data_IF_206073172888
#
_entry.id   IF_206073172888
#
_cell.length_a   1.000
_cell.length_b   1.000
_cell.length_c   1.000
_cell.angle_alpha   90.00
_cell.angle_beta   90.00
_cell.angle_gamma   90.00
#
_symmetry.space_group_name_H-M   'P 1'
#
loop_
_entity.id
_entity.type
_entity.pdbx_description
1 polymer ?
#
# COMPACT_ATOMS: atom_id res chain seq x y z
N UNK A 1 5.88 11.87 -13.68
CA UNK A 1 5.24 12.43 -13.00
C UNK A 1 5.23 14.13 -13.42
N UNK A 2 3.89 14.97 -13.05
CA UNK A 2 4.07 16.21 -13.01
C UNK A 2 5.43 16.87 -12.34
N UNK A 3 5.93 17.73 -13.36
CA UNK A 3 7.02 18.30 -12.93
C UNK A 3 7.09 19.26 -11.43
N UNK A 4 5.72 19.66 -11.25
CA UNK A 4 5.46 20.20 -10.03
C UNK A 4 5.30 20.12 -8.48
N UNK A 5 5.70 18.70 -8.53
CA UNK A 5 5.41 18.11 -7.08
C UNK A 5 6.92 17.50 -6.68
N UNK A 6 7.27 18.19 -5.04
CA UNK A 6 8.27 17.87 -4.71
C UNK A 6 8.88 16.86 -4.01
N UNK A 7 9.79 16.24 -3.82
CA UNK A 7 10.18 15.35 -3.56
C UNK A 7 10.06 14.73 -2.13
N UNK A 8 9.93 13.92 -1.51
CA UNK A 8 9.06 13.76 -0.31
C UNK A 8 10.68 13.66 1.08
N UNK A 9 11.91 13.75 0.82
CA UNK A 9 12.97 13.99 1.50
C UNK A 9 12.11 16.14 1.77
N UNK A 10 12.39 16.68 1.02
CA UNK A 10 11.76 18.43 1.19
C UNK A 10 10.22 18.27 2.28
N UNK A 11 8.87 17.26 1.92
CA UNK A 11 8.24 16.92 2.82
C UNK A 11 8.88 17.15 4.31
N UNK A 12 9.17 15.98 4.43
CA UNK A 12 9.85 16.02 5.41
C UNK A 12 10.78 16.72 6.49
N UNK A 13 11.50 17.72 5.26
CA UNK A 13 12.28 18.42 6.09
C UNK A 13 11.00 19.66 6.75
N UNK A 14 9.92 20.10 5.33
CA UNK A 14 9.07 21.02 5.55
C UNK A 14 8.42 20.96 7.05
N UNK A 15 7.76 19.38 7.19
CA UNK A 15 6.84 18.86 8.12
C UNK A 15 7.75 18.73 9.71
N UNK A 16 9.17 18.48 9.73
CA UNK A 16 10.34 18.88 10.47
C UNK A 16 10.22 20.31 11.02
N UNK A 17 10.31 21.00 9.94
CA UNK A 17 10.33 22.75 10.87
C UNK A 17 8.74 23.11 11.08
N UNK A 18 7.99 22.62 11.25
CA UNK A 18 6.55 22.92 11.50
C UNK A 18 5.88 23.52 10.46
N UNK A 19 5.91 23.12 9.57
CA UNK A 19 5.31 24.13 7.99
C UNK A 19 4.02 23.56 7.95
N UNK A 20 3.33 24.08 6.96
CA UNK A 20 2.13 23.35 6.24
C UNK A 20 2.80 22.52 5.10
N UNK A 21 1.92 21.88 4.36
CA UNK A 21 2.46 20.89 3.33
C UNK A 21 1.25 20.95 2.26
N UNK A 22 0.80 20.46 1.03
CA UNK A 22 -0.20 20.22 0.44
C UNK A 22 0.12 18.37 0.47
N UNK A 23 -1.04 17.42 0.46
CA UNK A 23 -0.64 15.86 0.27
C UNK A 23 -2.04 15.76 -1.23
N UNK A 24 -1.39 15.41 -1.81
CA UNK A 24 -2.76 15.11 -2.86
C UNK A 24 -2.68 13.73 -2.98
N UNK A 25 -4.06 13.12 -3.43
CA UNK A 25 -4.29 11.60 -3.92
C UNK A 25 -4.42 10.92 -5.12
N UNK A 26 -4.98 9.44 -4.80
CA UNK A 26 -5.07 9.04 -6.30
C UNK A 26 -6.29 9.88 -7.08
N UNK A 27 -5.81 10.09 -8.42
CA UNK A 27 -7.13 10.22 -9.44
C UNK A 27 -8.87 9.32 -8.92
N UNK A 28 -8.16 8.22 -8.83
CA UNK A 28 -8.81 6.74 -8.93
C UNK A 28 -9.76 7.06 -7.46
N UNK A 29 -9.07 7.41 -6.46
CA UNK A 29 -9.91 7.36 -5.26
C UNK A 29 -10.72 8.65 -4.32
N UNK A 30 -9.76 9.61 -3.87
CA UNK A 30 -10.78 10.51 -3.68
C UNK A 30 -10.59 12.06 -4.88
N UNK A 31 -9.13 11.74 -5.62
CA UNK A 31 -8.64 13.09 -6.29
C UNK A 31 -8.68 14.66 -5.50
N UNK A 32 -8.67 14.39 -4.30
CA UNK A 32 -8.39 15.81 -3.12
C UNK A 32 -7.19 16.05 -2.83
N UNK A 33 -7.07 16.93 -2.39
CA UNK A 33 -5.49 17.56 -1.33
C UNK A 33 -6.36 18.02 -0.38
N UNK A 34 -4.89 17.77 0.86
CA UNK A 34 -4.91 18.24 2.35
C UNK A 34 -4.17 18.97 2.67
N UNK A 35 -4.11 20.23 3.11
CA UNK A 35 -3.08 20.98 3.77
C UNK A 35 -2.87 19.77 5.32
N UNK A 36 -1.49 19.33 5.30
CA UNK A 36 -1.16 18.94 6.37
C UNK A 36 -0.27 19.21 7.11
N UNK A 37 0.12 19.18 8.23
CA UNK A 37 1.23 19.72 9.18
C UNK A 37 1.31 18.50 10.37
N UNK A 38 2.38 18.51 10.99
CA UNK A 38 2.78 18.10 12.47
C UNK A 38 1.54 18.54 13.44
N UNK A 39 0.92 17.60 13.99
CA UNK A 39 0.19 18.19 15.58
C UNK A 39 1.09 18.94 16.79
N UNK A 40 2.09 18.00 16.78
CA UNK A 40 3.21 18.62 17.95
C UNK A 40 3.68 19.91 17.74
N UNK A 41 3.92 20.26 16.19
CA UNK A 41 4.12 21.85 16.35
C UNK A 41 3.15 22.83 15.76
N UNK A 42 2.00 22.71 15.63
CA UNK A 42 0.64 23.61 15.03
C UNK A 42 0.60 24.75 16.01
N UNK A 43 0.52 25.51 15.24
CA UNK A 43 0.11 26.93 16.06
C UNK A 43 -1.37 27.23 15.99
N UNK A 44 -1.75 28.26 16.82
CA UNK A 44 -3.01 28.80 16.41
C UNK A 44 -3.61 29.68 14.39
N UNK A 45 -1.74 30.52 14.21
CA UNK A 45 -1.68 30.71 13.04
C UNK A 45 -1.49 29.57 11.59
N UNK A 46 -1.40 28.34 12.04
CA UNK A 46 -1.41 27.27 11.16
C UNK A 46 -2.91 26.57 10.99
N UNK A 47 -3.45 26.59 11.82
CA UNK A 47 -4.83 26.00 12.36
C UNK A 47 -6.04 27.42 11.71
N UNK A 48 -5.65 28.67 11.69
CA UNK A 48 -6.68 29.81 11.39
C UNK A 48 -5.88 29.47 9.58
N UNK A 49 -4.53 29.69 9.05
CA UNK A 49 -4.44 29.28 7.93
C UNK A 49 -5.59 27.89 7.21
N UNK A 50 -4.81 26.93 8.03
CA UNK A 50 -6.20 25.79 7.22
C UNK A 50 -7.79 26.20 7.26
N UNK A 51 -8.03 26.77 8.26
CA UNK A 51 -9.68 27.11 8.08
C UNK A 51 -10.00 28.21 7.25
N UNK A 52 -9.34 29.16 6.93
CA UNK A 52 -8.94 30.28 6.03
C UNK A 52 -8.92 29.63 4.17
N UNK A 53 -8.27 29.06 4.13
CA UNK A 53 -7.67 28.66 3.02
C UNK A 53 -7.82 27.54 2.69
N UNK A 54 -7.81 26.59 3.31
CA UNK A 54 -8.57 24.78 2.68
C UNK A 54 -10.28 24.76 3.17
N UNK A 55 -10.86 25.50 3.97
CA UNK A 55 -12.37 25.95 4.04
C UNK A 55 -13.38 24.48 4.67
N UNK A 56 -12.26 22.99 4.60
CA UNK A 56 -12.58 22.14 4.90
C UNK A 56 -12.42 21.85 6.61
N UNK A 57 -12.48 20.43 6.53
CA UNK A 57 -12.82 20.13 8.65
C UNK A 57 -11.42 19.58 8.80
N UNK A 58 -10.86 20.65 9.87
CA UNK A 58 -9.87 20.08 10.82
C UNK A 58 -10.08 18.91 11.41
N UNK A 59 -9.32 18.46 11.05
CA UNK A 59 -8.98 16.36 11.69
C UNK A 59 -7.30 16.27 11.80
N UNK A 60 -7.51 15.30 12.93
CA UNK A 60 -6.31 15.09 13.60
C UNK A 60 -6.10 13.65 14.04
N UNK A 61 -5.43 12.52 12.52
CA UNK A 61 -4.97 11.51 12.04
C UNK A 61 -3.60 11.21 13.55
N UNK A 62 -4.27 10.09 14.16
CA UNK A 62 -3.31 9.60 15.15
C UNK A 62 -3.45 8.14 14.85
N UNK A 63 -2.28 7.51 15.66
CA UNK A 63 -1.89 5.81 15.87
C UNK A 63 -2.72 5.46 16.48
N UNK A 64 -3.10 4.15 16.54
CA UNK A 64 -4.64 3.21 17.54
C UNK A 64 -4.16 3.25 18.42
N UNK A 65 -2.36 3.34 19.09
CA UNK A 65 -1.63 3.15 20.46
C UNK A 65 -2.11 4.10 21.13
N UNK A 66 -1.76 5.85 20.42
CA UNK A 66 -2.50 6.72 20.94
C UNK A 66 -3.43 7.12 20.92
N UNK A 67 -4.87 6.49 20.51
CA UNK A 67 -5.88 6.99 19.73
C UNK A 67 -6.76 5.66 21.81
N UNK A 68 -5.86 4.74 21.43
CA UNK A 68 -6.18 3.70 23.06
C UNK A 68 -5.41 4.34 24.55
N UNK A 69 -4.06 5.20 24.40
CA UNK A 69 -3.53 5.98 25.72
C UNK A 69 -4.76 6.96 25.52
N UNK A 70 -5.04 7.36 25.18
CA UNK A 70 -6.26 8.28 25.11
C UNK A 70 -7.62 8.63 25.54
N UNK A 71 -7.62 6.87 25.39
CA UNK A 71 -9.66 6.04 25.52
C UNK A 71 -10.19 6.86 24.33
N UNK A 72 -9.82 7.16 23.21
CA UNK A 72 -11.06 7.43 22.28
C UNK A 72 -11.77 6.56 21.58
N UNK A 73 -12.76 6.53 22.27
CA UNK A 73 -14.06 5.52 21.42
C UNK A 73 -14.04 5.94 19.95
N UNK A 74 -14.40 4.80 19.08
CA UNK A 74 -14.64 5.41 17.60
C UNK A 74 -16.26 5.86 17.62
N UNK A 75 -16.77 6.68 16.91
CA UNK A 75 -17.72 7.18 16.34
C UNK A 75 -18.85 6.54 16.33
N UNK A 76 -18.80 5.58 15.46
CA UNK A 76 -19.96 5.05 15.69
C UNK A 76 -19.28 3.34 15.38
N UNK A 77 -20.18 2.19 15.83
CA UNK A 77 -19.45 0.76 16.17
C UNK A 77 -19.73 0.35 14.49
N UNK A 78 -20.64 0.50 13.37
CA UNK A 78 -20.52 -0.16 12.41
C UNK A 78 -19.81 1.22 11.33
N UNK A 79 -18.40 1.61 10.82
CA UNK A 79 -18.40 2.17 9.93
C UNK A 79 -18.88 1.80 8.26
N UNK A 80 -19.86 3.05 7.87
CA UNK A 80 -20.32 3.10 6.13
C UNK A 80 -19.49 3.73 5.78
N UNK A 81 -18.83 4.63 5.87
CA UNK A 81 -18.04 5.78 5.12
C UNK A 81 -17.00 5.23 3.81
N UNK A 82 -17.80 5.88 2.72
CA UNK A 82 -17.51 5.36 1.40
C UNK A 82 -16.22 4.65 1.21
N UNK A 83 -15.12 5.58 1.96
CA UNK A 83 -13.91 5.51 2.08
C UNK A 83 -13.28 5.20 3.50
N UNK A 84 -13.82 4.51 4.23
CA UNK A 84 -13.11 3.83 5.40
C UNK A 84 -13.25 4.42 6.20
N UNK A 85 -12.87 5.88 6.32
CA UNK A 85 -12.21 6.72 7.45
C UNK A 85 -12.98 6.69 9.16
N UNK A 86 -11.87 6.48 9.66
CA UNK A 86 -12.05 5.57 10.80
C UNK A 86 -12.30 7.28 11.96
N UNK A 87 -13.17 7.50 12.11
CA UNK A 87 -13.45 8.61 12.92
C UNK A 87 -13.26 8.19 14.27
N UNK A 88 -12.98 8.99 15.24
CA UNK A 88 -13.12 8.92 17.06
C UNK A 88 -13.98 9.98 17.36
N UNK A 89 -14.73 9.66 18.48
CA UNK A 89 -15.63 10.80 19.50
C UNK A 89 -14.75 11.98 19.25
N UNK A 90 -15.47 13.22 18.85
CA UNK A 90 -14.57 14.15 19.02
C UNK A 90 -14.48 15.00 20.27
N UNK A 91 -13.39 16.05 20.15
CA UNK A 91 -12.67 16.44 21.76
C UNK A 91 -12.23 17.54 21.99
N UNK A 92 -12.36 18.47 22.96
CA UNK A 92 -11.64 19.61 23.33
C UNK A 92 -10.35 19.32 24.71
N UNK A 93 -9.68 19.71 24.45
CA UNK A 93 -8.96 20.36 25.74
C UNK A 93 -9.19 20.84 26.67
N UNK A 94 -9.35 20.46 27.83
CA UNK A 94 -9.84 21.29 28.73
C UNK A 94 -9.23 22.42 29.53
N UNK A 95 -7.91 22.71 29.42
CA UNK A 95 -6.78 23.53 30.19
C UNK A 95 -6.44 24.62 28.89
N UNK A 96 -6.11 25.70 29.11
CA UNK A 96 -6.11 26.81 28.87
C UNK A 96 -6.68 27.32 27.24
N UNK A 97 -7.91 27.06 27.60
CA UNK A 97 -8.76 26.91 26.41
C UNK A 97 -10.24 27.07 27.02
N UNK A 98 -11.22 28.16 25.89
CA UNK A 98 -12.12 28.27 26.10
C UNK A 98 -13.70 27.99 25.62
N UNK A 99 -14.24 28.08 24.92
CA UNK A 99 -15.47 26.87 24.07
C UNK A 99 -15.07 25.99 23.12
N UNK A 100 -13.38 25.59 23.15
CA UNK A 100 -12.98 25.16 21.84
C UNK A 100 -12.90 25.11 20.33
N UNK A 101 -13.43 26.11 20.25
CA UNK A 101 -14.01 26.42 18.14
C UNK A 101 -12.51 27.67 17.95
N UNK A 102 -12.64 28.49 18.26
CA UNK A 102 -11.41 29.39 18.18
C UNK A 102 -10.03 28.47 17.61
N UNK A 103 -9.37 29.03 16.77
CA UNK A 103 -8.03 28.47 16.32
C UNK A 103 -7.10 28.52 16.94
N UNK A 104 -6.92 28.76 18.74
CA UNK A 104 -6.20 29.04 19.68
C UNK A 104 -6.72 27.50 20.28
N UNK A 105 -7.85 27.72 20.73
CA UNK A 105 -8.40 25.92 21.53
C UNK A 105 -7.80 24.99 20.77
N UNK A 106 -8.44 25.14 19.01
CA UNK A 106 -8.32 23.61 18.46
C UNK A 106 -6.94 23.66 18.40
N UNK A 107 -5.68 24.87 18.37
CA UNK A 107 -4.52 24.61 18.20
C UNK A 107 -3.80 23.71 19.72
N UNK A 108 -4.53 24.16 20.57
CA UNK A 108 -4.11 23.93 21.66
C UNK A 108 -4.68 22.23 21.87
N UNK A 109 -5.94 21.74 21.74
CA UNK A 109 -6.55 20.38 21.57
C UNK A 109 -5.06 19.83 20.89
N UNK A 110 -5.32 20.00 19.51
CA UNK A 110 -4.21 19.37 18.61
C UNK A 110 -2.84 18.90 19.00
N UNK A 111 -2.57 19.83 19.73
CA UNK A 111 -1.06 19.28 20.48
C UNK A 111 -1.04 18.71 21.77
N UNK A 112 -2.29 18.69 22.08
CA UNK A 112 -2.34 17.76 23.61
C UNK A 112 -2.98 16.71 23.07
N UNK A 113 -3.57 16.32 22.02
CA UNK A 113 -3.78 14.94 21.20
C UNK A 113 -2.07 13.99 20.88
N UNK A 114 -0.96 14.85 20.85
CA UNK A 114 0.05 15.20 20.49
C UNK A 114 1.27 14.68 21.28
N UNK A 115 0.75 15.05 22.71
CA UNK A 115 1.56 15.33 23.54
C UNK A 115 1.59 13.69 24.82
N UNK A 116 2.44 13.47 25.10
CA UNK A 116 2.93 12.04 25.95
C UNK A 116 2.34 12.39 27.24
N UNK A 117 2.12 13.94 28.21
CA UNK A 117 1.31 13.88 29.19
C UNK A 117 0.05 14.17 29.28
N UNK A 118 -0.45 14.27 28.08
CA UNK A 118 -1.82 14.05 27.98
C UNK A 118 -2.46 12.91 28.39
N UNK A 119 -3.69 12.89 29.26
CA UNK A 119 -4.43 11.98 29.64
C UNK A 119 -5.66 12.14 29.87
N UNK A 120 -6.57 10.99 29.77
CA UNK A 120 -8.04 11.01 29.13
C UNK A 120 -8.79 11.86 30.06
N UNK A 121 -8.34 12.00 30.85
CA UNK A 121 -9.58 13.23 31.76
C UNK A 121 -8.92 14.48 31.23
N UNK A 122 -8.04 14.54 30.75
CA UNK A 122 -7.95 16.13 30.45
C UNK A 122 -8.81 16.63 28.50
N UNK A 123 -9.19 15.86 28.05
CA UNK A 123 -10.01 15.62 27.22
C UNK A 123 -11.65 16.14 27.49
N UNK A 124 -12.87 16.54 27.38
CA UNK A 124 -13.56 16.85 27.01
C UNK A 124 -14.61 16.50 25.78
N UNK A 125 -15.73 15.60 25.63
CA UNK A 125 -16.10 14.79 25.09
C UNK A 125 -17.42 15.01 24.93
N UNK A 126 -18.26 15.44 23.76
CA UNK A 126 -17.77 15.31 22.56
C UNK A 126 -16.97 17.25 22.68
N UNK A 127 -15.94 17.44 21.34
CA UNK A 127 -15.73 18.40 21.32
C UNK A 127 -15.71 20.04 20.03
N UNK A 128 -15.00 20.24 19.23
CA UNK A 128 -14.91 20.39 18.30
C UNK A 128 -13.30 20.65 17.65
N UNK A 129 -12.68 19.09 17.84
CA UNK A 129 -11.64 18.85 16.91
C UNK A 129 -11.91 16.92 16.79
N UNK A 130 -11.47 16.70 15.41
CA UNK A 130 -11.88 15.28 15.06
C UNK A 130 -10.61 14.04 14.66
N UNK A 131 -10.35 13.53 15.89
CA UNK A 131 -9.32 13.12 15.92
C UNK A 131 -9.75 11.81 14.59
N UNK A 132 -8.65 10.84 14.19
CA UNK A 132 -8.74 10.08 13.14
C UNK A 132 -7.92 8.77 13.43
N UNK A 133 -8.26 7.91 13.65
CA UNK A 133 -8.30 6.52 13.85
C UNK A 133 -6.60 6.26 12.82
N UNK A 134 -5.87 6.50 12.26
CA UNK A 134 -4.67 5.63 11.24
C UNK A 134 -4.89 4.42 10.98
N UNK A 135 -4.70 3.70 10.01
CA UNK A 135 -4.15 2.73 10.12
C UNK A 135 -3.16 1.66 10.08
N UNK A 136 -3.19 0.73 11.15
CA UNK A 136 -1.34 0.32 11.52
C UNK A 136 -1.02 -0.01 9.72
N UNK A 137 0.38 0.41 9.91
CA UNK A 137 0.99 -0.06 8.73
C UNK A 137 0.83 1.45 7.42
N UNK A 138 0.26 2.33 7.94
CA UNK A 138 0.17 3.44 7.29
C UNK A 138 -0.14 3.86 5.80
N UNK A 139 0.71 4.55 5.17
CA UNK A 139 -0.12 4.61 3.35
C UNK A 139 0.24 3.27 2.84
N UNK A 140 0.97 2.63 3.07
CA UNK A 140 1.33 0.86 2.56
C UNK A 140 0.30 0.13 3.00
N UNK A 141 -0.51 0.53 3.91
CA UNK A 141 -2.08 -0.30 3.78
C UNK A 141 -3.38 0.36 3.30
N UNK A 142 -3.57 1.65 3.56
CA UNK A 142 -4.46 2.60 3.28
C UNK A 142 -3.60 4.05 2.80
N UNK A 143 -3.76 4.07 1.55
CA UNK A 143 -3.16 5.27 0.58
C UNK A 143 -4.08 6.42 0.53
N UNK A 144 -4.42 6.51 1.92
CA UNK A 144 -4.90 7.94 2.32
C UNK A 144 -4.49 9.15 3.36
N UNK A 145 -4.68 10.36 3.38
CA UNK A 145 -3.98 11.94 4.03
C UNK A 145 -3.48 11.40 5.15
N UNK A 146 -4.97 10.94 6.36
CA UNK A 146 -5.02 9.89 7.63
C UNK A 146 -3.34 9.50 7.57
N UNK A 147 -2.86 8.49 6.96
CA UNK A 147 -2.38 8.03 7.33
C UNK A 147 -0.59 8.17 7.07
N UNK A 148 -1.08 9.28 5.79
CA UNK A 148 0.27 9.95 5.32
C UNK A 148 0.46 10.97 6.52
N UNK A 149 -0.62 11.70 6.69
CA UNK A 149 -0.24 12.87 7.81
C UNK A 149 0.90 12.12 8.90
N UNK A 150 0.19 10.75 9.57
CA UNK A 150 0.99 9.89 10.56
C UNK A 150 2.66 9.18 10.38
N UNK A 151 2.60 9.69 8.76
CA UNK A 151 3.72 8.81 8.20
C UNK A 151 4.98 9.84 8.27
N UNK A 152 4.73 11.13 7.84
CA UNK A 152 5.49 12.30 7.40
C UNK A 152 5.87 12.84 8.99
N UNK A 153 4.75 12.91 9.98
CA UNK A 153 4.88 13.47 11.07
C UNK A 153 6.29 12.43 11.77
N UNK A 154 5.89 11.08 12.19
CA UNK A 154 6.78 10.41 11.94
C UNK A 154 8.13 9.66 11.26
N UNK A 155 8.06 9.98 10.11
CA UNK A 155 9.43 10.18 9.87
C UNK A 155 10.60 11.27 9.76
N UNK A 156 9.40 12.91 10.11
CA UNK A 156 10.47 13.73 10.52
C UNK A 156 10.98 13.51 11.84
N UNK A 157 10.56 12.60 12.77
CA UNK A 157 11.36 12.46 13.90
C UNK A 157 10.05 13.02 15.32
N UNK A 158 9.00 13.35 15.15
CA UNK A 158 7.85 13.96 15.25
C UNK A 158 6.96 13.21 16.54
N UNK A 159 6.56 12.82 16.95
CA UNK A 159 5.12 12.70 17.38
C UNK A 159 4.24 11.92 16.41
N UNK A 160 3.73 10.81 16.30
CA UNK A 160 2.95 10.10 14.91
C UNK A 160 2.03 10.87 15.19
N UNK A 161 1.73 11.80 15.08
CA UNK A 161 0.17 12.38 15.03
C UNK A 161 0.21 14.11 14.46
N UNK A 162 -0.89 14.36 13.25
CA UNK A 162 -0.79 15.12 12.22
C UNK A 162 -2.24 15.54 12.19
N UNK A 163 -2.26 16.90 11.84
CA UNK A 163 -3.08 17.42 11.39
C UNK A 163 -3.82 17.72 9.78
N UNK A 164 -4.78 17.22 9.59
CA UNK A 164 -5.60 17.63 8.13
C UNK A 164 -6.27 18.45 7.73
N UNK A 165 -6.70 19.02 6.54
CA UNK A 165 -7.33 19.65 6.37
C UNK A 165 -8.09 19.72 4.55
N UNK A 166 -9.14 19.42 4.49
CA UNK A 166 -9.42 19.40 3.32
C UNK A 166 -9.37 20.65 2.55
N UNK A 167 -9.07 20.82 1.04
CA UNK A 167 -8.72 22.18 0.48
C UNK A 167 -9.95 22.10 -0.83
N UNK A 168 -10.92 23.09 -0.60
CA UNK A 168 -11.97 23.61 -1.11
C UNK A 168 -11.70 24.60 -2.22
N UNK A 169 -12.54 25.17 -3.34
CA UNK A 169 -11.92 26.31 -4.10
C UNK A 169 -13.40 27.18 -3.62
N UNK A 170 -13.23 28.36 -3.81
CA UNK A 170 -14.30 29.71 -3.49
C UNK A 170 -15.68 29.39 -3.66
N UNK A 171 -15.98 28.49 -4.38
CA UNK A 171 -17.07 27.85 -4.65
C UNK A 171 -17.77 26.78 -3.85
N UNK A 172 -16.62 26.16 -2.86
CA UNK A 172 -16.98 25.46 -2.33
C UNK A 172 -17.08 23.90 -2.69
N UNK A 173 -16.48 23.60 -4.08
CA UNK A 173 -16.38 22.54 -4.62
C UNK A 173 -14.90 22.13 -4.34
N UNK A 174 -14.25 20.59 -4.22
CA UNK A 174 -13.46 20.63 -4.15
C UNK A 174 -12.05 20.58 -4.88
N UNK A 175 -11.11 21.36 -4.55
CA UNK A 175 -9.64 21.97 -5.41
C UNK A 175 -9.24 20.20 -5.52
N UNK A 176 -8.86 20.18 -7.03
CA UNK A 176 -8.21 19.04 -7.88
C UNK A 176 -6.44 19.64 -8.39
N UNK A 177 -5.71 18.58 -8.74
CA UNK A 177 -4.58 18.75 -9.03
C UNK A 177 -3.65 19.95 -9.48
N UNK A 178 -4.61 20.29 -10.46
CA UNK A 178 -4.29 21.67 -10.91
C UNK A 178 -4.18 22.80 -10.20
N UNK A 179 -5.21 23.18 -9.50
CA UNK A 179 -5.54 24.05 -8.52
C UNK A 179 -4.93 24.21 -7.02
N UNK A 180 -4.64 23.10 -6.56
CA UNK A 180 -3.65 22.78 -5.63
C UNK A 180 -2.32 22.88 -5.75
N UNK A 181 -1.66 22.53 -7.12
CA UNK A 181 -0.58 23.02 -7.42
C UNK A 181 -0.34 24.56 -7.11
N UNK A 182 -1.52 25.49 -8.09
CA UNK A 182 -1.37 26.62 -7.95
C UNK A 182 -1.39 27.75 -6.36
N UNK A 183 -2.23 26.45 -5.65
CA UNK A 183 -2.11 26.97 -4.18
C UNK A 183 -1.33 26.84 -3.19
N UNK A 184 -0.08 25.80 -3.91
CA UNK A 184 1.23 25.54 -3.51
C UNK A 184 2.05 26.75 -3.85
N UNK A 185 2.29 26.86 -5.04
CA UNK A 185 3.02 28.57 -5.71
C UNK A 185 2.61 29.37 -4.84
N UNK A 186 1.34 29.97 -4.44
CA UNK A 186 0.63 30.97 -3.86
C UNK A 186 0.78 30.87 -2.80
N UNK A 187 0.96 30.55 -2.11
CA UNK A 187 1.68 30.02 -0.35
C UNK A 187 3.10 29.88 -0.05
N UNK A 188 3.87 29.19 -1.25
CA UNK A 188 4.79 28.60 -1.14
C UNK A 188 5.21 27.46 -0.60
N UNK A 189 3.94 26.37 -0.45
CA UNK A 189 4.09 25.23 0.07
C UNK A 189 5.07 24.09 -0.92
N UNK A 190 5.13 23.22 -0.22
CA UNK A 190 5.62 21.63 -0.66
C UNK A 190 4.05 21.14 -0.67
N UNK A 191 4.37 20.32 -2.15
CA UNK A 191 3.14 19.56 -2.36
C UNK A 191 3.71 18.08 -3.13
N UNK A 192 3.26 17.21 -2.36
CA UNK A 192 3.46 15.86 -2.81
C UNK A 192 2.10 14.90 -3.22
N UNK A 193 2.33 13.83 -3.77
CA UNK A 193 1.44 12.68 -3.63
C UNK A 193 2.00 11.27 -3.06
N UNK A 194 0.22 11.17 -2.55
CA UNK A 194 0.65 9.56 -1.44
C UNK A 194 1.53 8.72 -2.38
N UNK A 195 1.33 8.06 -3.06
CA UNK A 195 2.02 7.24 -4.10
C UNK A 195 3.17 7.68 -4.42
N UNK A 196 3.66 8.78 -4.39
CA UNK A 196 5.12 9.22 -3.93
C UNK A 196 5.67 8.61 -2.67
N UNK A 197 4.72 8.86 -1.78
CA UNK A 197 5.35 8.96 -0.06
C UNK A 197 4.98 7.29 0.76
N UNK A 198 4.25 6.46 -0.70
CA UNK A 198 4.17 4.54 -1.03
C UNK A 198 5.48 4.47 -1.16
N UNK A 199 6.00 4.81 -2.71
CA UNK A 199 7.55 4.57 -3.57
C UNK A 199 8.53 4.37 -2.41
N UNK A 200 8.20 5.88 -1.80
CA UNK A 200 9.36 6.22 -1.18
C UNK A 200 9.11 5.15 0.10
N UNK A 201 8.23 4.92 1.08
CA UNK A 201 8.21 4.20 2.02
C UNK A 201 8.86 2.45 1.67
N UNK A 202 8.23 2.09 0.10
CA UNK A 202 8.58 0.58 0.50
C UNK A 202 10.22 0.07 -0.50
N UNK A 203 10.36 1.74 -0.49
CA UNK A 203 12.24 1.17 -1.05
C UNK A 203 13.25 1.51 0.18
N UNK A 204 12.53 1.96 1.46
CA UNK A 204 13.38 2.85 2.82
C UNK A 204 13.01 1.61 3.75
N UNK A 205 12.09 1.27 3.46
CA UNK A 205 11.67 0.55 4.67
C UNK A 205 11.58 -1.61 4.67
N UNK A 206 12.24 -2.08 5.62
CA UNK A 206 12.77 -3.72 5.24
C UNK A 206 11.44 -4.20 5.35
N UNK A 207 10.51 -4.33 5.05
CA UNK A 207 8.88 -4.66 5.23
C UNK A 207 8.79 -6.54 5.30
N UNK A 208 9.82 -7.26 5.25
CA UNK A 208 9.86 -8.82 5.51
C UNK A 208 10.69 -9.13 6.33
N UNK A 209 10.42 -10.15 7.26
CA UNK A 209 11.27 -10.87 8.29
C UNK A 209 11.52 -12.48 7.81
N UNK A 210 13.11 -12.94 7.82
CA UNK A 210 13.16 -14.18 7.33
C UNK A 210 13.45 -15.35 8.98
N UNK A 211 12.19 -15.77 8.88
CA UNK A 211 11.72 -16.18 10.30
C UNK A 211 12.62 -18.21 10.29
N UNK A 212 12.89 -18.26 9.70
CA UNK A 212 13.41 -19.85 9.16
C UNK A 212 13.72 -20.31 7.82
N UNK A 213 14.95 -21.19 7.78
CA UNK A 213 15.41 -21.71 6.93
C UNK A 213 15.46 -23.37 7.08
N UNK A 214 14.92 -24.35 6.50
CA UNK A 214 14.39 -25.80 6.12
C UNK A 214 14.95 -26.59 5.05
N UNK A 215 15.22 -27.86 5.28
CA UNK A 215 15.77 -28.55 3.94
C UNK A 215 14.02 -29.18 3.50
N UNK A 216 14.09 -28.95 2.33
CA UNK A 216 12.65 -29.75 1.91
C UNK A 216 12.85 -30.60 0.48
N UNK A 217 13.21 -31.91 0.74
CA UNK A 217 13.08 -32.80 -0.68
C UNK A 217 11.53 -32.46 -1.31
N UNK A 218 11.36 -32.34 -2.62
CA UNK A 218 10.56 -32.82 -3.57
C UNK A 218 10.47 -33.94 -4.57
N UNK A 219 9.40 -34.04 -4.98
CA UNK A 219 9.51 -34.99 -6.14
C UNK A 219 10.40 -34.17 -7.34
N UNK A 220 10.51 -32.75 -7.83
CA UNK A 220 11.12 -32.42 -8.42
C UNK A 220 12.79 -32.01 -8.22
N UNK A 221 13.11 -32.36 -7.21
CA UNK A 221 14.44 -32.03 -6.25
C UNK A 221 14.42 -31.56 -4.91
N UNK A 222 15.78 -31.18 -4.41
CA UNK A 222 16.16 -30.75 -3.01
C UNK A 222 15.92 -29.33 -3.14
N UNK A 223 15.60 -28.63 -2.25
CA UNK A 223 15.52 -26.76 -1.77
C UNK A 223 15.54 -26.76 -0.92
N UNK A 224 16.23 -25.44 -0.52
CA UNK A 224 16.40 -24.90 0.55
C UNK A 224 14.94 -24.27 0.76
N UNK A 225 14.17 -24.36 1.88
CA UNK A 225 13.04 -23.28 2.07
C UNK A 225 13.27 -22.38 3.02
N UNK A 226 13.07 -21.04 2.66
CA UNK A 226 12.91 -19.77 3.46
C UNK A 226 11.28 -19.44 3.58
N UNK A 227 11.17 -19.28 4.96
CA UNK A 227 9.65 -18.95 5.48
C UNK A 227 10.01 -17.33 5.87
N UNK A 228 9.64 -16.29 5.40
CA UNK A 228 9.78 -15.23 5.36
C UNK A 228 7.86 -14.36 5.82
N UNK A 229 7.81 -13.44 6.86
CA UNK A 229 6.94 -12.76 7.22
C UNK A 229 6.71 -11.10 7.24
N UNK A 230 5.40 -10.77 6.62
CA UNK A 230 5.05 -9.79 5.72
C UNK A 230 5.06 -8.65 7.05
N UNK A 231 5.47 -8.19 7.40
CA UNK A 231 5.33 -6.74 8.41
C UNK A 231 3.81 -6.19 8.89
N UNK A 232 3.76 -6.27 7.32
CA UNK A 232 2.12 -4.79 7.61
C UNK A 232 0.98 -5.62 7.86
N UNK A 233 0.87 -7.41 7.19
CA UNK A 233 0.23 -8.15 7.38
C UNK A 233 -0.17 -9.75 7.59
N UNK A 234 0.96 -9.73 8.29
CA UNK A 234 1.36 -10.81 8.73
C UNK A 234 1.57 -11.91 7.92
N UNK A 235 1.42 -12.38 6.61
CA UNK A 235 1.36 -13.22 5.90
C UNK A 235 2.72 -13.38 5.58
N UNK A 236 2.68 -15.30 5.48
CA UNK A 236 3.93 -15.65 5.31
C UNK A 236 3.94 -16.30 3.92
N UNK A 237 5.30 -15.90 3.30
CA UNK A 237 5.79 -16.22 2.14
C UNK A 237 6.66 -16.93 1.96
N UNK A 238 7.02 -17.57 0.97
CA UNK A 238 7.76 -19.07 1.04
C UNK A 238 8.65 -18.78 -0.16
N UNK A 239 9.93 -19.10 -0.34
CA UNK A 239 11.22 -18.97 -0.81
C UNK A 239 12.25 -20.29 -1.43
N UNK A 240 11.44 -21.02 -2.30
CA UNK A 240 12.38 -22.27 -2.51
C UNK A 240 13.67 -22.03 -3.22
N UNK A 241 14.39 -22.35 -2.89
CA UNK A 241 15.77 -21.78 -3.10
C UNK A 241 16.52 -22.85 -3.53
N UNK A 242 17.49 -22.99 -4.53
CA UNK A 242 18.21 -24.08 -5.31
C UNK A 242 19.84 -23.70 -5.61
N UNK A 243 20.53 -24.33 -4.83
CA UNK A 243 22.21 -24.08 -5.33
C UNK A 243 22.62 -22.10 -4.58
N UNK A 244 23.92 -22.12 -5.32
CA UNK A 244 24.15 -20.78 -4.57
C UNK A 244 23.60 -19.60 -5.65
N UNK A 245 22.94 -18.70 -4.91
CA UNK A 245 21.89 -17.80 -6.00
C UNK A 245 23.07 -15.99 -5.39
N UNK A 246 23.83 -15.87 -4.34
CA UNK A 246 23.80 -14.66 -3.98
C UNK A 246 25.60 -14.35 -4.66
N UNK A 247 26.16 -14.91 -5.64
CA UNK A 247 27.16 -15.07 -6.44
C UNK A 247 27.27 -13.78 -6.95
N UNK A 248 26.18 -12.87 -7.47
CA UNK A 248 26.26 -11.93 -8.14
C UNK A 248 25.96 -12.56 -10.08
N UNK A 249 25.70 -13.73 -9.78
CA UNK A 249 25.89 -14.31 -11.23
C UNK A 249 23.80 -14.35 -11.68
N UNK A 250 23.37 -14.23 -12.72
CA UNK A 250 21.91 -14.35 -13.20
C UNK A 250 21.35 -15.57 -12.32
N UNK A 251 20.74 -15.36 -11.78
CA UNK A 251 19.37 -16.53 -10.86
C UNK A 251 17.96 -16.55 -11.71
N UNK A 252 17.91 -17.95 -12.22
CA UNK A 252 16.80 -17.83 -12.36
C UNK A 252 15.44 -18.13 -11.63
N UNK A 253 14.69 -17.03 -11.51
CA UNK A 253 13.54 -16.61 -10.23
C UNK A 253 11.93 -16.96 -10.92
N UNK A 254 11.72 -17.68 -10.37
CA UNK A 254 10.18 -17.40 -10.61
C UNK A 254 9.50 -16.53 -9.34
N UNK A 255 8.23 -15.64 -9.54
CA UNK A 255 7.50 -15.45 -8.16
C UNK A 255 6.21 -15.53 -8.92
N UNK A 256 5.53 -16.54 -7.97
CA UNK A 256 4.56 -17.42 -8.16
C UNK A 256 3.38 -16.98 -7.05
N UNK A 257 2.36 -16.34 -7.93
CA UNK A 257 1.13 -15.94 -6.93
C UNK A 257 -0.06 -17.16 -6.22
N UNK A 258 0.00 -17.55 -4.86
CA UNK A 258 -1.06 -18.44 -4.44
C UNK A 258 -2.08 -18.69 -5.52
N UNK A 259 -2.42 -19.54 -5.63
CA UNK A 259 -3.76 -20.20 -6.64
C UNK A 259 -4.41 -21.73 -5.53
N UNK A 260 -4.82 -21.94 -4.19
CA UNK A 260 -5.23 -22.88 -3.59
C UNK A 260 -5.40 -23.77 -4.83
N UNK A 261 -6.57 -23.44 -5.16
CA UNK A 261 -7.90 -24.31 -5.96
C UNK A 261 -6.69 -24.96 -7.33
N UNK A 262 -5.99 -24.58 -7.72
CA UNK A 262 -4.71 -24.56 -8.71
C UNK A 262 -3.56 -25.85 -8.02
N UNK A 263 -3.16 -24.72 -7.56
CA UNK A 263 -1.75 -25.58 -7.23
C UNK A 263 -1.75 -26.55 -6.03
N UNK A 264 -2.81 -26.98 -4.99
CA UNK A 264 -3.37 -27.77 -4.46
C UNK A 264 -4.23 -28.93 -5.09
N UNK A 265 -5.56 -28.51 -5.26
CA UNK A 265 -6.72 -29.22 -5.96
C UNK A 265 -6.25 -29.18 -7.53
N UNK A 266 -5.71 -28.95 -8.25
CA UNK A 266 -5.32 -29.17 -9.91
C UNK A 266 -6.87 -28.69 -10.46
N UNK A 267 -7.72 -27.40 -10.46
CA UNK A 267 -8.71 -27.30 -11.10
C UNK A 267 -8.09 -26.62 -12.24
N UNK A 268 -9.00 -27.09 -13.63
CA UNK A 268 -8.61 -27.03 -14.92
C UNK A 268 -8.95 -25.70 -15.03
N UNK A 269 -10.03 -24.64 -14.30
CA UNK A 269 -10.01 -23.29 -14.50
C UNK A 269 -8.74 -22.13 -14.95
N UNK A 270 -7.32 -22.83 -14.59
CA UNK A 270 -6.47 -21.90 -14.48
C UNK A 270 -5.07 -22.63 -14.96
N UNK A 271 -4.17 -22.47 -14.95
CA UNK A 271 -2.81 -22.80 -15.81
C UNK A 271 -1.83 -22.62 -14.92
N UNK A 272 -2.32 -22.40 -13.31
CA UNK A 272 -1.47 -21.99 -12.17
C UNK A 272 -0.44 -23.46 -11.59
N UNK A 273 -1.00 -24.54 -11.85
CA UNK A 273 -0.23 -25.90 -11.08
C UNK A 273 0.40 -26.29 -12.37
N UNK A 274 0.44 -25.82 -13.67
CA UNK A 274 1.48 -26.23 -14.68
C UNK A 274 2.57 -25.20 -15.36
N UNK A 275 2.28 -23.84 -14.29
CA UNK A 275 3.48 -22.79 -14.54
C UNK A 275 4.33 -23.31 -12.71
N UNK A 276 3.64 -24.04 -12.00
CA UNK A 276 4.51 -24.08 -10.63
C UNK A 276 5.46 -24.92 -10.98
N UNK A 277 4.98 -26.71 -11.43
CA UNK A 277 5.76 -27.59 -11.59
C UNK A 277 6.24 -27.26 -12.53
N UNK A 278 6.30 -26.53 -14.22
CA UNK A 278 7.49 -26.03 -15.30
C UNK A 278 8.49 -25.41 -14.11
N UNK A 279 8.09 -24.19 -13.62
CA UNK A 279 9.39 -24.07 -12.73
C UNK A 279 10.05 -24.12 -11.97
N UNK A 280 9.44 -25.05 -11.04
CA UNK A 280 10.56 -26.66 -10.22
C UNK A 280 10.99 -27.13 -10.95
N UNK A 281 10.78 -27.68 -11.97
CA UNK A 281 11.66 -28.64 -13.08
C UNK A 281 12.81 -27.48 -13.68
N UNK A 282 12.40 -26.14 -14.21
CA UNK A 282 13.36 -25.51 -14.97
C UNK A 282 14.40 -25.37 -14.01
N UNK A 283 13.56 -24.71 -12.56
CA UNK A 283 15.30 -24.67 -11.39
C UNK A 283 16.11 -25.34 -11.07
N UNK A 284 15.30 -26.72 -10.91
CA UNK A 284 16.05 -28.29 -10.92
C UNK A 284 17.03 -28.14 -11.91
N UNK A 285 16.53 -28.49 -13.07
CA UNK A 285 17.60 -28.34 -14.26
C UNK A 285 18.63 -27.54 -14.30
N UNK A 286 18.41 -26.64 -13.92
CA UNK A 286 19.54 -25.30 -14.10
C UNK A 286 20.67 -25.73 -12.81
N UNK A 287 20.27 -26.17 -11.73
CA UNK A 287 20.90 -25.92 -9.86
C UNK A 287 20.66 -24.90 -9.60
N UNK A 288 20.29 -24.02 -10.12
CA UNK A 288 19.96 -22.97 -9.38
C UNK A 288 19.25 -21.91 -9.86
N UNK A 289 18.63 -21.23 -8.62
CA UNK A 289 17.68 -21.04 -8.95
C UNK A 289 16.05 -20.41 -7.47
N UNK A 290 15.58 -19.68 -8.41
CA UNK A 290 14.25 -19.25 -6.77
C UNK A 290 12.72 -19.38 -7.19
N UNK A 291 12.12 -20.13 -6.31
CA UNK A 291 10.59 -19.66 -6.82
C UNK A 291 10.21 -19.11 -5.36
N UNK A 292 10.08 -18.22 -6.04
CA UNK A 292 9.19 -17.43 -4.48
C UNK A 292 7.70 -17.81 -4.83
N UNK A 293 7.10 -18.30 -3.65
CA UNK A 293 6.04 -18.47 -3.33
C UNK A 293 5.02 -17.16 -2.80
N UNK A 294 4.18 -16.68 -3.10
CA UNK A 294 3.60 -15.66 -2.61
C UNK A 294 2.19 -15.55 -2.35
N UNK A 295 1.72 -16.10 -0.89
CA UNK A 295 0.40 -15.99 -0.37
C UNK A 295 -0.57 -14.84 -0.52
N UNK A 296 -0.90 -14.58 -2.14
CA UNK A 296 -1.60 -13.51 -2.23
C UNK A 296 -2.75 -14.44 -3.43
N UNK A 297 -3.78 -14.94 -2.70
CA UNK A 297 -4.88 -15.91 -3.77
C UNK A 297 -5.73 -14.64 -4.09
N UNK A 298 -6.25 -15.18 -5.43
CA UNK A 298 -7.36 -14.53 -6.05
C UNK A 298 -6.97 -12.85 -6.54
N UNK A 299 -4.95 -13.25 -6.96
CA UNK A 299 -4.54 -11.56 -7.00
C UNK A 299 -4.53 -10.55 -5.92
N UNK A 300 -4.68 -11.06 -4.90
CA UNK A 300 -4.75 -10.22 -3.48
C UNK A 300 -6.15 -10.07 -2.92
N UNK A 301 -7.40 -10.35 -3.91
CA UNK A 301 -8.35 -10.77 -3.40
C UNK A 301 -9.34 -11.33 -2.17
N UNK A 302 -8.27 -12.55 -1.99
CA UNK A 302 -8.42 -13.71 -1.01
C UNK A 302 -9.48 -14.99 -1.71
N UNK A 303 -9.39 -15.67 -0.78
CA UNK A 303 -9.94 -17.17 -1.56
C UNK A 303 -10.94 -17.08 -1.43
N UNK A 304 -12.16 -16.18 -1.05
CA UNK A 304 -13.40 -16.69 -0.70
C UNK A 304 -14.30 -15.63 -1.73
N UNK A 305 -13.25 -14.04 -1.73
CA UNK A 305 -13.95 -13.46 -3.24
C UNK A 305 -13.31 -14.18 -4.60
N UNK A 306 -12.20 -14.96 -4.67
CA UNK A 306 -12.36 -15.83 -5.68
C UNK A 306 -13.10 -16.37 -6.01
N UNK A 307 -13.48 -17.07 -4.99
CA UNK A 307 -14.65 -18.47 -5.58
C UNK A 307 -16.19 -17.31 -5.66
N UNK A 308 -16.50 -16.15 -5.48
CA UNK A 308 -17.55 -15.28 -5.58
C UNK A 308 -17.39 -15.09 -7.53
N UNK A 309 -15.96 -14.97 -7.10
CA UNK A 309 -15.65 -14.25 -8.93
C UNK A 309 -16.00 -15.91 -9.99
N UNK A 310 -16.06 -17.23 -9.41
CA UNK A 310 -15.77 -18.41 -10.01
C UNK A 310 -17.51 -18.12 -10.58
N UNK A 311 -18.43 -18.34 -9.52
CA UNK A 311 -19.99 -17.80 -9.57
C UNK A 311 -20.13 -16.70 -10.53
N UNK A 312 -20.03 -15.69 -10.49
CA UNK A 312 -19.50 -14.61 -11.71
C UNK A 312 -19.20 -15.34 -12.99
N UNK A 313 -18.39 -15.65 -13.40
CA UNK A 313 -17.86 -16.24 -14.29
C UNK A 313 -18.77 -17.76 -15.06
N UNK A 314 -18.96 -17.89 -14.22
CA UNK A 314 -20.28 -18.83 -14.75
C UNK A 314 -21.58 -18.70 -15.21
N UNK A 315 -21.73 -17.52 -14.54
CA UNK A 315 -23.21 -16.18 -15.35
C UNK A 315 -22.52 -15.67 -16.30
N UNK A 316 -21.38 -15.91 -16.70
CA UNK A 316 -20.58 -15.32 -18.33
C UNK A 316 -19.94 -13.98 -18.18
N UNK A 317 -19.65 -13.58 -17.24
CA UNK A 317 -18.61 -12.36 -16.98
C UNK A 317 -17.00 -12.91 -16.95
N UNK A 318 -16.65 -12.17 -17.56
CA UNK A 318 -14.90 -12.64 -17.59
C UNK A 318 -13.98 -12.42 -16.36
N UNK A 319 -12.93 -12.51 -15.87
CA UNK A 319 -12.02 -12.37 -14.64
C UNK A 319 -12.34 -10.69 -14.33
N UNK A 320 -11.80 -10.21 -14.95
CA UNK A 320 -12.30 -9.08 -15.08
C UNK A 320 -12.97 -8.09 -14.34
N UNK A 321 -13.83 -8.36 -15.04
CA UNK A 321 -15.38 -8.02 -15.09
C UNK A 321 -16.00 -8.45 -13.95
N UNK A 322 -15.65 -9.71 -13.76
CA UNK A 322 -16.03 -10.69 -12.04
C UNK A 322 -15.50 -9.95 -10.56
N UNK A 323 -14.22 -9.51 -10.80
CA UNK A 323 -13.27 -8.39 -9.87
C UNK A 323 -13.99 -7.44 -10.01
N UNK A 324 -14.13 -6.32 -10.97
CA UNK A 324 -14.91 -4.83 -11.22
C UNK A 324 -16.33 -5.07 -10.41
N UNK A 325 -16.99 -6.17 -10.63
CA UNK A 325 -18.49 -5.73 -10.11
C UNK A 325 -18.89 -6.63 -8.82
N UNK A 326 -17.56 -7.12 -8.02
CA UNK A 326 -17.37 -7.46 -6.49
C UNK A 326 -16.62 -6.35 -5.63
N UNK A 327 -16.38 -5.48 -6.59
CA UNK A 327 -15.72 -3.70 -6.12
C UNK A 327 -14.13 -3.72 -6.06
N UNK A 328 -13.54 -4.81 -7.07
CA UNK A 328 -11.88 -4.74 -6.52
C UNK A 328 -11.80 -4.26 -8.56
N UNK A 329 -10.29 -4.05 -7.92
CA UNK A 329 -9.36 -3.53 -9.24
C UNK A 329 -8.88 -4.84 -9.67
N UNK A 330 -8.54 -4.86 -10.90
CA UNK A 330 -8.37 -6.00 -11.82
C UNK A 330 -6.71 -6.82 -11.26
N UNK A 331 -6.40 -6.11 -10.56
CA UNK A 331 -4.67 -6.88 -9.72
C UNK A 331 -4.19 -6.22 -8.37
N UNK A 332 -4.38 -6.51 -7.66
CA UNK A 332 -4.27 -6.01 -5.65
C UNK A 332 -2.93 -6.86 -5.21
N UNK A 333 -2.06 -6.83 -6.30
CA UNK A 333 -0.43 -8.21 -5.80
C UNK A 333 0.22 -6.82 -5.43
N UNK A 334 0.83 -7.12 -4.52
CA UNK A 334 1.92 -6.62 -3.91
C UNK A 334 2.93 -7.32 -4.81
N UNK A 335 3.96 -6.52 -5.70
CA UNK A 335 5.53 -7.12 -6.23
C UNK A 335 6.22 -5.98 -5.26
N UNK A 336 6.36 -5.22 -4.55
CA UNK A 336 7.48 -4.82 -3.82
C UNK A 336 8.11 -5.83 -2.99
N UNK A 337 7.11 -6.43 -1.95
CA UNK A 337 7.36 -7.29 -0.52
C UNK A 337 7.94 -8.92 -1.99
N UNK A 338 8.02 -8.77 -2.88
CA UNK A 338 8.71 -10.43 -3.56
C UNK A 338 9.77 -9.86 -4.19
N UNK A 339 9.95 -8.84 -4.14
CA UNK A 339 11.35 -7.53 -4.46
C UNK A 339 12.21 -8.26 -3.42
N UNK A 340 11.66 -7.65 -2.36
CA UNK A 340 12.37 -7.10 -1.16
C UNK A 340 12.81 -8.66 -0.49
N UNK A 341 11.89 -9.96 -0.51
CA UNK A 341 12.38 -11.37 -0.46
C UNK A 341 13.48 -11.35 -1.21
N UNK A 342 13.50 -11.52 -2.58
CA UNK A 342 15.05 -11.84 -3.49
C UNK A 342 15.57 -10.73 -3.27
N UNK A 343 15.82 -9.50 -3.13
CA UNK A 343 16.95 -9.01 -2.30
C UNK A 343 18.06 -9.36 -1.35
N UNK A 344 16.51 -9.72 -0.18
CA UNK A 344 17.29 -10.09 1.16
C UNK A 344 17.68 -11.66 0.91
N UNK A 345 17.16 -12.17 -0.03
CA UNK A 345 18.01 -13.56 -0.52
C UNK A 345 19.70 -13.36 -1.13
N UNK A 346 19.77 -12.21 -1.44
CA UNK A 346 21.20 -11.58 -1.99
C UNK A 346 21.13 -11.97 -3.71
N UNK A 347 20.22 -11.90 -4.07
CA UNK A 347 20.04 -12.01 -5.99
C UNK A 347 20.18 -10.42 -6.15
N UNK A 348 21.16 -9.95 -7.03
CA UNK A 348 20.82 -8.80 -7.72
C UNK A 348 20.36 -8.83 -9.06
N UNK A 349 21.06 -10.17 -10.35
CA UNK A 349 20.35 -10.20 -11.29
C UNK A 349 19.87 -11.55 -11.60
N UNK A 350 18.39 -11.16 -12.25
CA UNK A 350 17.42 -12.47 -12.19
C UNK A 350 17.63 -12.45 -14.13
N UNK A 351 17.19 -13.82 -14.38
CA UNK A 351 16.33 -14.31 -15.33
C UNK A 351 15.49 -14.81 -15.16
N UNK A 352 14.07 -14.04 -15.49
CA UNK A 352 12.79 -14.35 -15.00
C UNK A 352 11.40 -15.07 -15.66
N UNK A 353 10.93 -16.21 -15.39
CA UNK A 353 10.28 -16.70 -15.50
C UNK A 353 8.62 -15.96 -15.60
N UNK A 354 8.01 -15.68 -16.38
CA UNK A 354 7.05 -14.78 -16.64
C UNK A 354 6.38 -14.57 -17.83
N UNK A 355 5.12 -14.55 -17.60
CA UNK A 355 4.50 -14.47 -19.05
C UNK A 355 3.52 -12.72 -18.46
N UNK A 356 4.11 -12.07 -17.32
CA UNK A 356 3.39 -11.06 -17.29
C UNK A 356 4.09 -9.86 -17.29
N UNK A 357 4.30 -8.58 -17.95
CA UNK A 357 4.91 -7.74 -18.02
C UNK A 357 5.09 -6.98 -16.55
N UNK A 358 3.70 -6.31 -16.12
CA UNK A 358 3.84 -5.90 -14.68
C UNK A 358 4.81 -6.30 -13.63
N UNK A 359 4.98 -7.81 -13.66
CA UNK A 359 6.12 -7.92 -13.07
C UNK A 359 7.15 -7.37 -12.66
N UNK A 360 7.40 -6.78 -14.29
CA UNK A 360 9.26 -6.29 -14.61
C UNK A 360 9.22 -4.82 -14.06
N UNK A 361 8.06 -4.09 -13.60
CA UNK A 361 8.16 -2.64 -13.02
C UNK A 361 8.70 -2.34 -11.63
N UNK A 362 9.70 -1.80 -11.67
CA UNK A 362 10.21 -1.19 -10.29
C UNK A 362 11.32 -1.85 -9.64
N UNK A 363 11.82 -2.99 -10.20
CA UNK A 363 12.48 -4.40 -9.57
C UNK A 363 14.00 -3.20 -9.29
N UNK A 364 14.84 -2.72 -10.34
CA UNK A 364 15.63 -1.52 -10.27
C UNK A 364 15.74 -0.48 -8.80
N UNK A 365 14.69 -0.68 -8.01
CA UNK A 365 14.32 0.38 -6.92
C UNK A 365 14.82 -0.48 -6.02
N UNK A 366 14.70 -2.08 -6.17
CA UNK A 366 15.17 -2.95 -4.84
C UNK A 366 16.57 -3.77 -5.31
N UNK A 367 17.37 -3.01 -6.01
CA UNK A 367 18.87 -3.65 -6.32
C UNK A 367 18.86 -4.83 -7.18
N UNK A 368 17.58 -4.91 -7.98
CA UNK A 368 17.50 -6.22 -8.89
C UNK A 368 17.49 -5.73 -10.17
N UNK A 369 18.24 -6.57 -10.95
CA UNK A 369 18.57 -6.45 -12.52
C UNK A 369 17.75 -6.94 -13.30
N UNK A 370 16.80 -7.10 -14.20
CA UNK A 370 16.42 -8.34 -15.06
C UNK A 370 17.27 -8.60 -16.10
N UNK A 371 18.16 -9.36 -16.60
CA UNK A 371 18.76 -9.57 -17.30
C UNK A 371 18.04 -10.09 -18.44
N UNK A 372 16.96 -11.18 -18.56
CA UNK A 372 16.24 -12.04 -19.23
C UNK A 372 14.32 -12.10 -18.91
N UNK A 373 14.09 -12.06 -19.70
CA UNK A 373 12.54 -12.61 -19.46
C UNK A 373 12.09 -13.95 -19.99
N UNK A 374 12.16 -14.79 -19.20
CA UNK A 374 11.96 -16.43 -19.98
C UNK A 374 10.12 -16.32 -19.90
N UNK A 375 9.76 -17.10 -20.63
CA UNK A 375 7.93 -17.48 -21.27
C UNK A 375 8.30 -18.63 -20.64
N UNK A 376 6.95 -18.81 -19.45
CA UNK A 376 6.78 -20.19 -19.01
C UNK A 376 4.83 -20.21 -19.70
N UNK A 377 4.85 -20.92 -20.68
CA UNK A 377 3.60 -21.27 -21.31
C UNK A 377 3.25 -22.66 -20.66
N UNK A 378 1.79 -22.86 -20.24
CA UNK A 378 1.56 -23.74 -20.65
C UNK A 378 0.35 -24.60 -21.73
N UNK A 379 -0.06 -25.96 -22.39
CA UNK A 379 -0.92 -26.09 -23.09
C UNK A 379 -2.30 -25.73 -22.52
N UNK A 380 -2.81 -25.10 -23.54
CA UNK A 380 -4.90 -24.32 -23.18
C UNK A 380 -5.30 -25.60 -22.67
N UNK A 381 -6.81 -26.04 -22.30
CA UNK A 381 -7.37 -26.78 -21.98
C UNK A 381 -8.89 -26.40 -22.66
N UNK A 382 -10.03 -26.84 -22.51
CA UNK A 382 -10.96 -26.16 -23.21
C UNK A 382 -11.93 -25.29 -21.78
N UNK A 383 -11.37 -25.69 -20.57
CA UNK A 383 -11.56 -24.75 -19.37
C UNK A 383 -10.97 -23.77 -19.17
N UNK A 384 -9.85 -23.71 -19.66
CA UNK A 384 -9.29 -22.40 -19.62
C UNK A 384 -8.73 -21.72 -20.39
N UNK A 385 -9.37 -22.05 -21.59
CA UNK A 385 -8.91 -20.94 -23.07
C UNK A 385 -9.58 -19.47 -22.61
N UNK A 386 -10.56 -19.56 -22.31
CA UNK A 386 -11.42 -17.99 -22.04
C UNK A 386 -10.45 -17.28 -21.00
N UNK A 387 -9.39 -17.62 -19.68
CA UNK A 387 -9.20 -17.28 -18.81
C UNK A 387 -7.63 -17.07 -19.63
N UNK A 388 -7.13 -17.44 -20.20
CA UNK A 388 -6.05 -17.55 -20.51
C UNK A 388 -6.24 -15.98 -21.79
N UNK A 389 -6.78 -16.25 -22.82
CA UNK A 389 -7.29 -15.23 -23.62
C UNK A 389 -7.63 -14.09 -22.64
N UNK A 390 -8.34 -13.92 -22.01
CA UNK A 390 -8.58 -12.48 -20.88
C UNK A 390 -7.47 -12.11 -20.66
N UNK A 391 -6.28 -13.20 -19.93
CA UNK A 391 -5.05 -12.72 -19.58
C UNK A 391 -4.65 -11.85 -20.87
N UNK A 392 -4.45 -12.20 -21.65
CA UNK A 392 -3.60 -11.61 -23.00
C UNK A 392 -4.15 -10.82 -23.69
N UNK A 393 -5.77 -10.36 -23.93
CA UNK A 393 -6.19 -9.34 -24.49
C UNK A 393 -6.71 -7.90 -23.05
N UNK A 394 -6.65 -8.38 -22.05
CA UNK A 394 -7.24 -7.28 -21.29
C UNK A 394 -6.49 -7.05 -20.17
N UNK A 395 -5.08 -7.80 -20.15
CA UNK A 395 -4.33 -7.71 -18.83
C UNK A 395 -2.53 -7.98 -19.78
N UNK A 396 -2.48 -7.78 -20.58
CA UNK A 396 -1.63 -7.61 -21.41
C UNK A 396 -0.75 -8.61 -21.13
N UNK A 397 -1.06 -9.86 -20.89
CA UNK A 397 -0.39 -10.92 -20.60
C UNK A 397 0.70 -11.29 -22.20
N UNK A 398 2.03 -12.14 -22.60
CA UNK A 398 2.57 -12.09 -23.78
C UNK A 398 2.41 -14.07 -23.72
N UNK A 399 1.25 -14.33 -23.99
CA UNK A 399 0.76 -15.80 -23.99
C UNK A 399 0.01 -16.35 -25.46
N UNK A 400 -0.18 -17.52 -25.82
CA UNK A 400 -1.05 -17.88 -26.90
C UNK A 400 -0.17 -17.27 -28.20
N UNK A 401 1.03 -16.67 -28.70
CA UNK A 401 1.51 -16.46 -29.92
C UNK A 401 1.41 -17.60 -30.51
N UNK A 402 0.93 -17.60 -31.55
CA UNK A 402 0.78 -18.34 -32.52
C UNK A 402 2.17 -18.40 -33.09
N UNK A 403 2.64 -19.88 -33.10
CA UNK A 403 4.07 -19.82 -33.68
C UNK A 403 3.47 -20.18 -34.92
N UNK A 404 3.71 -19.28 -36.16
CA UNK A 404 4.06 -19.40 -37.63
C UNK A 404 4.52 -19.90 -38.15
#
# INVERSE_FOLDING_TARGET
MPQDFNTIEEAIDAIRAGEVIIIVDDEERENEGDFVAAAELVTPDIVNFMVVHGRGMVCVPLTEERMNELRLGMMVDGNTALHGTNFTVTVDYIHDTTTGISASDRAATIRALASHTTVPTDLARPGHVFPLKAVPGGVLRRAGHTEAAVDLARMAGLQPVGVVCEILKEDGSMARTTELVDIARRFKLKIIAVNQLIEYRVKKEKLVKKEIVSHLPTRYGDFSLHLYTNILDNKEHLALVRGVIDDGEPVLVRVHSECLTGDTFGSLRCDCKDQLNSAMMMIEREGRGVLLYMRQEGRGIGLANKLRAYNLQDAGFDTVQANIELGFRDDLRDYGVGAQILADLGVTKMRLLTNNPRKIVGLKSYGLELVERIPIESMPNELNELYLRTKRDKMGHLILHQHN
#
